data_IF_722555759735
#
_entry.id   IF_722555759735
#
_cell.length_a   1.000
_cell.length_b   1.000
_cell.length_c   1.000
_cell.angle_alpha   90.00
_cell.angle_beta   90.00
_cell.angle_gamma   90.00
#
_symmetry.space_group_name_H-M   'P 1'
#
loop_
_entity.id
_entity.type
_entity.pdbx_description
1 polymer ?
#
# COMPACT_ATOMS: atom_id res chain seq x y z
N UNK A 1 48.71 5.55 -0.63
CA UNK A 1 47.78 5.89 -1.80
C UNK A 1 48.38 5.08 -2.87
N UNK A 2 47.45 3.97 -3.64
CA UNK A 2 47.86 3.91 -4.62
C UNK A 2 46.28 2.40 -5.19
N UNK A 3 45.73 2.82 -6.06
CA UNK A 3 44.54 1.96 -6.93
C UNK A 3 45.65 0.09 -7.18
N UNK A 4 44.27 -0.27 -6.82
CA UNK A 4 44.82 -1.95 -7.56
C UNK A 4 43.39 -2.04 -8.12
N UNK A 5 43.69 -1.96 -9.41
CA UNK A 5 42.81 -2.58 -10.62
C UNK A 5 42.71 -3.75 -10.74
N UNK A 6 41.84 -5.17 -10.95
CA UNK A 6 41.77 -6.63 -11.02
C UNK A 6 40.77 -6.55 -12.68
N UNK A 7 41.68 -6.60 -13.77
CA UNK A 7 41.54 -7.12 -15.08
C UNK A 7 40.60 -8.12 -14.75
N UNK A 8 39.66 -8.67 -15.68
CA UNK A 8 39.25 -10.24 -15.42
C UNK A 8 39.18 -10.26 -17.81
N UNK A 9 39.54 -11.21 -17.95
CA UNK A 9 39.78 -11.39 -19.22
C UNK A 9 38.71 -12.04 -19.92
N UNK A 10 38.65 -11.71 -21.16
CA UNK A 10 37.38 -12.62 -21.67
C UNK A 10 38.35 -13.04 -23.11
N UNK A 11 38.16 -14.24 -23.39
CA UNK A 11 38.84 -15.00 -24.41
C UNK A 11 37.71 -15.08 -25.58
N UNK A 12 37.73 -14.25 -26.35
CA UNK A 12 37.37 -14.34 -28.02
C UNK A 12 37.92 -15.17 -28.81
N UNK A 13 37.34 -16.74 -29.03
CA UNK A 13 37.56 -17.17 -29.94
C UNK A 13 37.20 -16.35 -31.63
N UNK A 14 38.12 -16.10 -32.61
CA UNK A 14 37.76 -15.88 -33.89
C UNK A 14 37.41 -16.98 -34.62
N UNK A 15 36.54 -17.57 -35.34
CA UNK A 15 36.38 -18.26 -36.48
C UNK A 15 36.08 -17.11 -38.17
N UNK A 16 36.56 -17.55 -38.38
CA UNK A 16 36.80 -16.80 -40.28
C UNK A 16 35.62 -17.10 -40.97
N UNK A 17 34.95 -15.82 -41.20
CA UNK A 17 33.60 -15.31 -42.25
C UNK A 17 33.79 -16.89 -43.27
N UNK A 18 31.77 -16.55 -43.31
CA UNK A 18 31.47 -16.48 -44.93
C UNK A 18 29.90 -16.16 -44.85
N UNK A 19 29.37 -15.43 -45.40
CA UNK A 19 28.15 -15.02 -46.44
C UNK A 19 27.38 -14.06 -45.31
N UNK A 20 27.32 -12.57 -45.81
CA UNK A 20 26.61 -11.23 -45.31
C UNK A 20 25.02 -11.63 -45.76
N UNK A 21 24.85 -11.46 -44.69
CA UNK A 21 23.21 -11.25 -44.43
C UNK A 21 22.77 -9.89 -43.15
N UNK A 22 23.03 -8.60 -43.39
CA UNK A 22 23.29 -7.52 -42.70
C UNK A 22 21.79 -7.35 -42.55
N UNK A 23 21.21 -7.84 -41.52
CA UNK A 23 19.87 -7.87 -40.94
C UNK A 23 20.39 -6.67 -39.80
N UNK A 24 19.85 -5.46 -40.11
CA UNK A 24 19.97 -4.18 -39.32
C UNK A 24 18.77 -4.69 -38.85
N UNK A 25 18.67 -5.01 -37.68
CA UNK A 25 18.20 -5.18 -36.02
C UNK A 25 18.10 -3.79 -35.88
N UNK A 26 17.30 -2.83 -36.34
CA UNK A 26 16.79 -1.67 -35.56
C UNK A 26 15.87 -1.97 -34.54
N UNK A 27 16.59 -2.38 -33.56
CA UNK A 27 15.82 -2.01 -32.13
C UNK A 27 14.76 -0.90 -31.97
N UNK A 28 14.28 -0.53 -32.52
CA UNK A 28 12.90 -0.12 -32.25
C UNK A 28 12.72 0.23 -30.87
N UNK A 29 13.65 0.70 -29.83
CA UNK A 29 12.60 0.95 -28.64
C UNK A 29 11.82 2.10 -29.26
N UNK A 30 10.35 1.41 -29.33
CA UNK A 30 9.04 2.28 -29.29
C UNK A 30 9.04 2.96 -27.94
N UNK A 31 9.83 4.30 -27.30
CA UNK A 31 9.40 4.70 -26.54
C UNK A 31 8.31 4.82 -27.12
N UNK A 32 6.57 3.79 -26.33
CA UNK A 32 5.64 4.67 -26.62
C UNK A 32 5.55 6.02 -25.33
N UNK A 33 5.51 7.31 -26.31
CA UNK A 33 5.28 8.05 -25.60
C UNK A 33 4.21 8.26 -25.31
N UNK A 34 3.86 7.19 -23.87
CA UNK A 34 2.41 7.62 -23.31
C UNK A 34 2.53 9.11 -22.85
N UNK A 35 1.69 9.76 -23.58
CA UNK A 35 0.88 10.88 -23.05
C UNK A 35 0.38 10.97 -21.47
N UNK A 36 1.06 10.99 -20.60
CA UNK A 36 0.73 10.90 -19.07
C UNK A 36 -0.69 11.67 -18.88
N UNK A 37 -1.53 11.11 -18.39
CA UNK A 37 -2.84 12.00 -18.24
C UNK A 37 -2.90 12.65 -16.75
N UNK A 38 -2.05 13.14 -16.37
CA UNK A 38 -1.64 14.48 -15.23
C UNK A 38 -3.13 14.71 -14.07
N UNK A 39 -4.30 14.84 -14.82
CA UNK A 39 -5.18 15.30 -13.86
C UNK A 39 -5.96 13.95 -13.44
N UNK A 40 -5.00 12.38 -13.37
CA UNK A 40 -5.09 11.63 -12.96
C UNK A 40 -4.12 11.57 -11.59
N UNK A 41 -3.02 12.30 -11.12
CA UNK A 41 -2.72 12.77 -10.18
C UNK A 41 -3.06 13.94 -9.42
N UNK A 42 -4.04 13.70 -8.33
CA UNK A 42 -4.80 13.80 -7.44
C UNK A 42 -3.89 14.33 -6.43
N UNK A 43 -3.29 15.50 -5.79
CA UNK A 43 -2.25 14.63 -4.60
C UNK A 43 -2.75 16.68 -4.07
N UNK A 44 -2.39 16.37 -2.94
CA UNK A 44 -2.11 17.75 -2.32
C UNK A 44 -1.03 18.25 -2.64
N UNK A 45 -1.03 19.75 -2.98
CA UNK A 45 0.10 19.96 -3.78
C UNK A 45 1.67 20.35 -2.90
N UNK A 46 1.61 20.24 -1.41
CA UNK A 46 2.56 20.19 -0.63
C UNK A 46 3.09 18.00 -0.84
N UNK A 47 2.52 17.92 -1.42
CA UNK A 47 3.15 16.19 -1.62
C UNK A 47 3.76 16.02 -3.30
N UNK A 48 3.18 16.86 -3.80
CA UNK A 48 3.94 17.04 -5.53
C UNK A 48 4.96 16.60 -5.65
N UNK A 49 6.23 17.80 -4.54
CA UNK A 49 7.65 17.50 -5.09
C UNK A 49 8.17 16.09 -4.51
N UNK A 50 7.75 15.69 -3.75
CA UNK A 50 8.09 14.15 -3.23
C UNK A 50 7.38 13.21 -3.86
N UNK A 51 6.64 13.37 -4.71
CA UNK A 51 5.62 12.64 -5.74
C UNK A 51 6.87 12.47 -6.95
N UNK A 52 7.15 13.81 -7.75
CA UNK A 52 7.44 14.00 -8.85
C UNK A 52 9.29 13.44 -8.93
N UNK A 53 9.47 13.51 -7.58
CA UNK A 53 11.38 13.29 -7.71
C UNK A 53 11.36 11.82 -7.68
N UNK A 54 10.40 10.95 -6.85
CA UNK A 54 9.95 9.59 -6.77
C UNK A 54 10.22 9.15 -8.04
N UNK A 55 9.46 9.43 -9.04
CA UNK A 55 8.89 9.05 -10.62
C UNK A 55 9.66 10.40 -11.48
N UNK A 56 11.19 10.45 -12.11
CA UNK A 56 11.77 11.23 -12.64
C UNK A 56 11.10 11.38 -14.21
N UNK A 57 10.98 9.99 -14.61
CA UNK A 57 10.23 10.42 -15.87
C UNK A 57 9.01 10.51 -16.45
N UNK A 58 8.29 10.61 -15.55
CA UNK A 58 7.37 11.59 -15.36
C UNK A 58 7.15 12.71 -15.59
N UNK A 59 8.17 13.42 -14.44
CA UNK A 59 8.67 14.64 -14.11
C UNK A 59 9.31 15.06 -15.72
N UNK A 60 10.28 14.79 -15.90
CA UNK A 60 11.06 14.90 -17.03
C UNK A 60 10.26 15.16 -18.74
N UNK A 61 9.12 14.51 -18.81
CA UNK A 61 8.31 14.43 -19.46
C UNK A 61 6.97 15.57 -19.24
N UNK A 62 6.64 16.13 -18.07
CA UNK A 62 6.00 17.08 -18.10
C UNK A 62 6.94 17.80 -18.48
N UNK A 63 8.29 18.71 -18.15
CA UNK A 63 8.71 19.66 -18.52
C UNK A 63 8.61 20.06 -20.02
N UNK A 64 8.83 18.52 -20.90
CA UNK A 64 8.84 18.68 -22.28
C UNK A 64 7.45 19.12 -22.73
N UNK A 65 6.14 18.72 -21.80
CA UNK A 65 4.99 18.73 -22.73
C UNK A 65 4.78 20.26 -21.99
N UNK A 66 5.16 20.73 -21.40
CA UNK A 66 4.29 22.04 -20.54
C UNK A 66 3.57 21.94 -19.22
N UNK A 67 3.25 20.68 -18.63
CA UNK A 67 2.14 19.94 -17.85
C UNK A 67 1.81 21.05 -16.89
N UNK A 68 0.24 20.63 -16.57
CA UNK A 68 0.07 21.18 -15.15
C UNK A 68 0.59 21.01 -14.05
N UNK A 69 1.69 20.08 -14.03
CA UNK A 69 2.24 19.98 -12.62
C UNK A 69 3.77 20.67 -13.01
N UNK A 70 4.18 21.29 -13.77
CA UNK A 70 5.45 22.14 -14.13
C UNK A 70 6.09 23.09 -12.85
N UNK A 71 5.05 24.23 -11.54
CA UNK A 71 5.38 24.39 -10.74
C UNK A 71 5.84 23.81 -9.80
N UNK A 72 5.99 22.73 -9.45
CA UNK A 72 6.46 21.55 -8.84
C UNK A 72 7.34 20.52 -8.86
N UNK A 73 7.66 20.83 -10.34
CA UNK A 73 9.40 19.70 -10.55
C UNK A 73 10.59 20.66 -9.93
N UNK A 74 11.18 19.47 -9.80
CA UNK A 74 12.66 20.39 -9.58
C UNK A 74 12.75 20.77 -7.94
N UNK A 75 11.72 20.95 -7.01
CA UNK A 75 11.58 21.22 -5.67
C UNK A 75 12.31 20.26 -5.12
N UNK A 76 12.94 20.21 -4.40
CA UNK A 76 13.28 19.23 -3.70
C UNK A 76 12.42 18.72 -2.45
N UNK A 77 12.60 17.90 -2.28
CA UNK A 77 11.95 16.37 -1.27
C UNK A 77 11.73 14.80 -1.63
N UNK A 78 11.55 14.34 -0.40
CA UNK A 78 12.11 13.06 -0.57
C UNK A 78 11.29 12.42 0.81
N UNK A 79 10.40 11.08 0.63
CA UNK A 79 9.78 10.81 1.82
C UNK A 79 10.36 10.25 3.19
N UNK A 80 11.52 9.80 2.70
CA UNK A 80 12.06 9.79 3.57
C UNK A 80 12.76 8.03 3.29
N UNK A 81 11.17 7.50 2.24
CA UNK A 81 12.06 5.85 2.53
C UNK A 81 13.01 5.00 1.10
N UNK A 82 13.49 6.86 0.01
CA UNK A 82 14.32 6.37 -1.08
C UNK A 82 15.64 5.69 -0.37
N UNK A 83 16.08 5.37 -1.24
CA UNK A 83 17.49 5.19 -0.87
C UNK A 83 19.36 6.40 -0.60
N UNK A 84 18.70 7.60 -1.37
CA UNK A 84 18.97 8.91 -1.08
C UNK A 84 18.25 9.71 -0.92
N UNK A 85 18.35 10.30 0.66
CA UNK A 85 17.44 11.01 1.14
C UNK A 85 17.76 11.63 2.26
N UNK A 86 18.39 13.26 2.02
CA UNK A 86 19.04 13.80 3.39
C UNK A 86 17.82 13.99 4.10
N UNK A 87 18.76 14.00 5.11
CA UNK A 87 17.48 14.34 6.17
C UNK A 87 16.81 15.81 6.16
N UNK A 88 17.24 16.85 5.49
CA UNK A 88 16.63 18.27 5.43
C UNK A 88 15.87 18.41 4.41
N UNK A 89 15.73 17.31 3.16
CA UNK A 89 14.99 16.99 2.28
C UNK A 89 13.58 15.83 2.50
N UNK A 90 13.98 15.09 3.41
CA UNK A 90 13.00 14.48 3.83
C UNK A 90 11.99 15.25 4.38
N UNK A 91 10.23 14.60 4.32
CA UNK A 91 9.26 14.83 4.34
C UNK A 91 8.66 15.19 5.84
N UNK A 92 9.27 14.54 6.56
CA UNK A 92 9.23 14.80 8.04
C UNK A 92 10.76 14.41 8.77
N UNK A 93 11.22 15.29 10.04
CA UNK A 93 11.99 14.60 10.91
C UNK A 93 11.24 14.25 12.33
N UNK A 94 10.95 13.32 12.70
CA UNK A 94 10.47 13.21 14.29
C UNK A 94 11.03 14.10 15.22
N UNK A 95 10.08 14.84 15.98
CA UNK A 95 10.25 15.38 16.95
C UNK A 95 10.24 14.80 18.33
N UNK A 96 11.03 14.48 19.32
CA UNK A 96 11.33 13.55 20.58
C UNK A 96 11.94 14.76 21.47
N UNK A 97 11.39 15.43 22.21
CA UNK A 97 11.68 16.75 23.58
C UNK A 97 11.84 15.40 24.51
N UNK A 98 12.73 16.57 25.00
CA UNK A 98 13.51 15.47 26.66
C UNK A 98 14.79 14.65 25.97
N UNK A 99 15.19 13.90 27.57
CA UNK A 99 16.41 12.92 27.03
C UNK A 99 15.73 11.57 26.56
N UNK A 100 16.83 10.35 26.06
CA UNK A 100 15.92 9.64 25.69
C UNK A 100 15.89 8.59 26.67
N UNK A 101 14.84 7.93 26.69
CA UNK A 101 14.18 7.17 27.94
C UNK A 101 14.29 5.54 27.28
N UNK A 102 14.23 4.24 28.40
CA UNK A 102 13.66 3.22 27.75
C UNK A 102 14.88 2.41 27.36
N UNK A 103 14.84 1.38 26.31
CA UNK A 103 16.18 0.68 25.90
C UNK A 103 16.37 0.99 24.77
N UNK A 104 16.49 2.01 24.05
CA UNK A 104 17.85 2.94 23.21
C UNK A 104 18.74 3.63 23.54
N UNK A 105 19.94 3.17 23.38
CA UNK A 105 20.91 3.87 23.83
C UNK A 105 21.52 5.27 23.43
N UNK A 106 21.04 6.64 22.27
CA UNK A 106 21.29 7.54 22.79
C UNK A 106 19.83 8.41 22.38
N UNK A 107 20.09 9.64 22.22
CA UNK A 107 19.21 10.57 21.56
C UNK A 107 18.45 9.93 19.62
N UNK A 108 19.62 9.67 19.23
CA UNK A 108 19.77 9.36 17.92
C UNK A 108 18.71 8.14 17.92
N UNK A 109 18.82 7.14 18.24
CA UNK A 109 18.32 5.79 18.55
C UNK A 109 17.14 5.83 18.89
N UNK A 110 16.23 7.22 19.38
CA UNK A 110 15.32 7.10 19.84
C UNK A 110 14.33 8.09 18.38
N UNK A 111 14.87 8.72 18.01
CA UNK A 111 14.23 9.30 16.87
C UNK A 111 14.50 8.17 15.57
N UNK A 112 15.45 7.91 15.23
CA UNK A 112 15.61 6.87 14.29
C UNK A 112 14.61 5.14 14.66
N UNK A 113 14.12 4.94 15.60
CA UNK A 113 13.36 3.81 16.24
C UNK A 113 12.05 4.69 15.82
N UNK A 114 11.79 5.71 15.77
CA UNK A 114 10.26 6.75 16.00
C UNK A 114 10.37 6.59 14.65
N UNK A 115 11.11 6.70 13.37
CA UNK A 115 10.96 6.96 12.39
C UNK A 115 10.54 5.18 11.59
N UNK A 116 11.51 4.78 12.35
CA UNK A 116 11.11 3.15 11.83
C UNK A 116 9.83 1.93 11.75
N UNK A 117 9.06 2.38 13.17
CA UNK A 117 8.37 2.34 14.05
C UNK A 117 6.91 3.01 13.28
N UNK A 118 6.95 4.26 13.52
CA UNK A 118 5.53 4.95 13.33
C UNK A 118 5.61 5.67 12.60
N UNK A 119 6.59 6.62 11.25
CA UNK A 119 6.67 7.61 10.21
C UNK A 119 6.92 6.38 8.61
N UNK A 120 7.53 6.98 7.67
CA UNK A 120 8.00 6.46 6.71
C UNK A 120 8.92 5.55 6.93
N UNK A 121 9.66 5.66 7.52
CA UNK A 121 10.66 4.31 7.99
C UNK A 121 9.94 2.93 7.85
N UNK A 122 8.57 2.65 8.57
CA UNK A 122 7.84 2.07 8.60
C UNK A 122 7.71 1.40 7.06
N UNK A 123 7.47 1.88 6.07
CA UNK A 123 7.26 2.16 4.48
C UNK A 123 8.35 1.44 3.73
N UNK A 124 9.31 1.89 4.46
CA UNK A 124 10.96 1.63 3.73
C UNK A 124 11.10 -0.09 3.90
N UNK A 125 11.14 -0.05 5.24
CA UNK A 125 11.24 -1.71 5.97
C UNK A 125 10.29 -2.70 4.80
N UNK A 126 8.88 -2.37 4.94
CA UNK A 126 7.82 -3.08 4.31
C UNK A 126 8.39 -3.02 2.66
N UNK A 127 8.86 -1.96 1.74
CA UNK A 127 9.47 -2.26 0.83
C UNK A 127 10.64 -3.37 0.92
N UNK A 128 11.24 -3.35 1.51
CA UNK A 128 12.71 -3.73 1.50
C UNK A 128 12.21 -5.27 1.96
N UNK A 129 11.34 -5.55 2.78
CA UNK A 129 10.96 -6.76 3.01
C UNK A 129 10.31 -7.87 2.05
N UNK A 130 10.21 -6.87 0.88
CA UNK A 130 9.47 -7.76 -0.46
C UNK A 130 10.38 -8.83 -1.40
N UNK A 131 9.89 -9.73 -1.46
CA UNK A 131 10.57 -10.95 -1.87
C UNK A 131 9.52 -11.81 -3.06
N UNK A 132 9.99 -11.81 -4.13
CA UNK A 132 9.16 -13.10 -4.67
C UNK A 132 8.87 -14.00 -4.15
N UNK A 133 7.58 -14.44 -4.66
CA UNK A 133 6.84 -15.74 -3.72
C UNK A 133 6.72 -16.45 -5.13
N UNK A 134 6.23 -15.63 -6.65
CA UNK A 134 5.75 -16.44 -7.55
C UNK A 134 6.85 -15.67 -8.93
N UNK A 135 8.02 -16.40 -9.41
CA UNK A 135 8.21 -15.90 -10.10
C UNK A 135 8.12 -15.86 -11.72
N UNK A 136 7.87 -15.34 -12.41
CA UNK A 136 7.47 -15.05 -13.63
C UNK A 136 8.31 -15.44 -14.62
N UNK A 137 8.37 -16.33 -16.06
CA UNK A 137 9.50 -16.49 -16.67
C UNK A 137 9.57 -15.53 -17.41
N UNK A 138 8.05 -14.98 -18.33
CA UNK A 138 8.15 -13.64 -18.76
C UNK A 138 7.32 -12.60 -18.12
N UNK A 139 7.87 -11.11 -18.34
CA UNK A 139 6.88 -9.92 -18.13
C UNK A 139 5.58 -10.35 -18.39
N UNK A 140 5.19 -10.73 -19.25
CA UNK A 140 3.33 -11.03 -19.35
C UNK A 140 3.13 -12.12 -18.58
N UNK A 141 4.39 -12.80 -18.05
CA UNK A 141 3.58 -13.74 -16.90
C UNK A 141 2.87 -13.66 -15.43
N UNK A 142 2.29 -14.70 -14.82
CA UNK A 142 2.11 -14.08 -13.14
C UNK A 142 3.35 -14.07 -12.26
N UNK A 143 2.79 -13.28 -11.48
CA UNK A 143 4.11 -12.49 -10.60
C UNK A 143 3.07 -12.65 -9.15
N UNK A 144 4.14 -12.90 -7.96
CA UNK A 144 3.52 -12.63 -6.49
C UNK A 144 4.81 -11.91 -6.05
N UNK A 145 4.76 -10.62 -5.11
CA UNK A 145 5.75 -10.18 -4.66
C UNK A 145 4.82 -10.13 -2.92
N UNK A 146 5.75 -10.15 -2.20
CA UNK A 146 4.99 -10.38 -0.49
C UNK A 146 6.21 -9.60 0.74
N UNK A 147 5.89 -9.20 1.18
CA UNK A 147 6.75 -8.23 2.51
C UNK A 147 6.44 -9.45 3.42
N UNK A 148 7.24 -9.83 4.37
CA UNK A 148 7.26 -10.59 5.15
C UNK A 148 5.81 -10.92 6.22
N UNK A 149 5.69 -12.37 6.51
CA UNK A 149 4.53 -12.84 7.45
C UNK A 149 3.22 -12.47 5.92
N UNK A 150 3.39 -12.07 4.96
CA UNK A 150 2.59 -11.98 3.93
C UNK A 150 1.59 -11.04 4.51
N UNK A 151 2.57 -9.37 4.84
CA UNK A 151 1.55 -8.05 5.71
C UNK A 151 1.41 -7.34 4.33
N UNK A 152 1.89 -7.71 3.37
CA UNK A 152 1.33 -6.78 2.03
C UNK A 152 1.68 -7.94 0.97
N UNK A 153 1.26 -8.07 -0.04
CA UNK A 153 1.43 -8.67 -1.74
C UNK A 153 1.22 -7.46 -2.62
N UNK A 154 1.77 -8.18 -3.48
CA UNK A 154 1.28 -7.38 -5.01
C UNK A 154 1.49 -8.88 -5.83
N UNK A 155 0.65 -9.14 -6.70
CA UNK A 155 -0.03 -10.31 -7.82
C UNK A 155 0.11 -9.22 -9.20
N UNK A 156 0.41 -9.93 -10.26
CA UNK A 156 0.35 -9.62 -11.43
C UNK A 156 -0.58 -10.98 -12.20
N UNK A 157 -1.60 -11.22 -13.08
CA UNK A 157 -2.02 -11.76 -13.87
C UNK A 157 -2.76 -13.16 -13.16
N UNK A 158 -2.93 -12.90 -12.11
CA UNK A 158 -3.45 -13.58 -10.81
C UNK A 158 -5.27 -14.39 -11.34
N UNK A 159 -5.47 -15.72 -10.89
CA UNK A 159 -6.32 -16.10 -11.35
C UNK A 159 -7.00 -16.68 -9.84
N UNK A 160 -8.24 -16.07 -9.58
CA UNK A 160 -9.23 -16.33 -8.04
C UNK A 160 -10.42 -16.85 -8.31
N UNK A 161 -10.73 -17.91 -7.78
CA UNK A 161 -11.83 -19.21 -8.06
C UNK A 161 -13.00 -18.66 -6.73
N UNK A 162 -14.27 -17.80 -7.32
CA UNK A 162 -15.20 -17.68 -6.48
C UNK A 162 -16.02 -18.68 -6.63
N UNK A 163 -16.49 -19.73 -7.58
CA UNK A 163 -17.61 -20.35 -7.63
C UNK A 163 -17.97 -21.15 -6.60
N UNK A 164 -17.23 -21.61 -5.47
CA UNK A 164 -17.51 -22.05 -4.01
C UNK A 164 -18.40 -20.67 -2.96
N UNK A 165 -18.38 -19.90 -3.30
CA UNK A 165 -19.41 -18.98 -2.45
C UNK A 165 -20.58 -19.33 -2.90
N UNK A 166 -21.10 -19.51 -3.87
CA UNK A 166 -22.64 -19.39 -4.23
C UNK A 166 -23.48 -20.36 -3.01
N UNK A 167 -22.22 -21.85 -2.86
CA UNK A 167 -22.74 -22.75 -1.92
C UNK A 167 -22.53 -22.34 -0.39
N UNK A 168 -22.04 -20.78 -0.40
CA UNK A 168 -21.36 -20.97 0.98
C UNK A 168 -23.01 -20.50 2.01
N UNK A 169 -23.53 -21.21 2.86
CA UNK A 169 -24.46 -20.65 3.49
C UNK A 169 -24.29 -19.48 4.51
N UNK A 170 -23.16 -19.34 5.35
CA UNK A 170 -22.46 -18.69 6.45
C UNK A 170 -22.19 -17.57 5.47
N UNK A 171 -22.47 -15.71 6.18
CA UNK A 171 -21.85 -14.81 6.04
C UNK A 171 -20.21 -14.87 6.10
N UNK A 172 -19.59 -14.31 5.44
CA UNK A 172 -17.91 -14.15 5.14
C UNK A 172 -17.71 -12.60 6.38
N UNK A 173 -17.38 -12.65 7.26
CA UNK A 173 -16.77 -11.81 8.17
C UNK A 173 -15.60 -12.60 9.18
N UNK A 174 -14.39 -12.20 8.56
CA UNK A 174 -12.98 -12.61 9.45
C UNK A 174 -12.97 -13.83 9.37
N UNK A 175 -13.79 -14.18 8.36
CA UNK A 175 -12.95 -16.06 8.31
C UNK A 175 -11.97 -16.29 7.15
N UNK A 176 -11.30 -17.57 7.71
CA UNK A 176 -9.92 -17.91 7.04
C UNK A 176 -10.14 -18.50 5.83
N UNK A 177 -11.32 -19.13 5.95
CA UNK A 177 -11.48 -20.17 4.80
C UNK A 177 -12.11 -20.08 3.95
N UNK A 178 -11.98 -18.59 3.00
CA UNK A 178 -12.57 -17.93 1.82
C UNK A 178 -12.34 -19.02 0.69
N UNK A 179 -11.06 -18.76 1.16
CA UNK A 179 -10.19 -19.68 -0.48
C UNK A 179 -9.91 -21.18 -0.06
N UNK A 180 -10.05 -22.32 -0.83
CA UNK A 180 -9.39 -23.30 -0.41
C UNK A 180 -8.41 -23.64 -1.74
N UNK A 181 -7.51 -24.87 -1.36
CA UNK A 181 -6.36 -25.26 -2.36
C UNK A 181 -6.95 -25.17 -3.66
N UNK A 182 -5.86 -24.49 -5.22
CA UNK A 182 -5.95 -24.51 -6.33
C UNK A 182 -7.44 -23.13 -6.47
N UNK A 183 -7.99 -22.71 -5.65
CA UNK A 183 -8.59 -21.39 -5.85
C UNK A 183 -8.06 -19.96 -5.62
N UNK A 184 -6.62 -19.81 -5.79
CA UNK A 184 -5.97 -18.90 -6.57
C UNK A 184 -4.55 -19.04 -6.69
N UNK A 185 -4.39 -18.74 -8.31
CA UNK A 185 -2.88 -18.98 -8.48
C UNK A 185 -2.51 -18.45 -9.67
N UNK A 186 -1.37 -18.30 -9.80
CA UNK A 186 -0.44 -17.79 -11.12
C UNK A 186 0.02 -18.73 -12.75
N UNK A 187 0.57 -18.23 -13.38
CA UNK A 187 1.41 -19.18 -14.52
C UNK A 187 2.92 -18.60 -14.30
N UNK A 188 3.44 -19.23 -13.45
CA UNK A 188 4.75 -18.71 -12.93
C UNK A 188 5.98 -19.66 -12.05
N UNK A 189 6.78 -19.74 -11.56
CA UNK A 189 7.57 -20.94 -11.47
C UNK A 189 7.05 -20.56 -9.47
N UNK A 190 6.71 -21.34 -8.92
CA UNK A 190 5.91 -21.08 -7.47
C UNK A 190 7.13 -21.41 -6.58
N UNK A 191 7.67 -20.54 -5.51
CA UNK A 191 8.75 -20.65 -4.43
C UNK A 191 7.66 -20.91 -3.26
N UNK A 192 7.22 -22.85 -3.34
CA UNK A 192 6.50 -22.87 -2.52
C UNK A 192 7.24 -22.92 -0.61
N UNK A 193 7.73 -23.61 -0.45
CA UNK A 193 8.18 -23.20 0.49
C UNK A 193 8.74 -22.19 1.40
N UNK A 194 8.90 -20.98 0.52
CA UNK A 194 9.18 -19.65 1.26
C UNK A 194 7.74 -19.27 1.44
N UNK A 195 6.91 -19.32 0.52
CA UNK A 195 5.42 -18.98 0.85
C UNK A 195 4.93 -19.75 2.22
N UNK A 196 5.21 -20.70 2.38
CA UNK A 196 4.53 -21.64 3.87
C UNK A 196 5.20 -20.99 4.67
N UNK A 197 6.46 -20.98 4.92
CA UNK A 197 7.68 -20.13 5.81
C UNK A 197 6.97 -18.93 6.10
N UNK A 198 6.45 -17.87 5.40
CA UNK A 198 5.62 -16.84 5.60
C UNK A 198 4.67 -16.79 5.97
N UNK A 199 3.86 -17.61 6.24
CA UNK A 199 2.74 -18.16 6.34
C UNK A 199 2.66 -18.40 8.29
N UNK A 200 3.21 -17.89 8.99
CA UNK A 200 3.50 -17.57 10.38
C UNK A 200 2.88 -17.07 11.23
N UNK A 201 2.43 -16.17 10.63
CA UNK A 201 1.19 -15.00 10.96
C UNK A 201 -0.05 -15.09 10.81
N UNK A 202 -0.66 -16.23 10.67
CA UNK A 202 -1.96 -17.02 10.38
C UNK A 202 -3.31 -15.78 10.98
N UNK A 203 -3.89 -14.89 10.46
CA UNK A 203 -4.98 -14.89 11.51
C UNK A 203 -5.91 -13.54 10.26
N UNK A 204 -7.05 -13.17 10.49
CA UNK A 204 -7.82 -12.43 9.48
C UNK A 204 -7.62 -11.33 9.60
N UNK A 205 -7.31 -10.54 9.98
CA UNK A 205 -6.53 -9.07 10.04
C UNK A 205 -5.19 -8.65 10.12
N UNK A 206 -4.43 -10.45 10.26
CA UNK A 206 -2.97 -9.60 10.72
C UNK A 206 -2.11 -10.02 9.50
N UNK A 207 -2.76 -10.74 8.73
CA UNK A 207 -1.82 -11.29 7.55
C UNK A 207 -2.76 -11.77 6.46
N UNK A 208 -1.98 -11.75 5.31
CA UNK A 208 -3.26 -12.23 3.77
C UNK A 208 -2.75 -13.86 3.85
N UNK A 209 -1.98 -14.47 4.82
CA UNK A 209 -1.84 -16.21 5.06
C UNK A 209 -3.14 -16.46 4.74
N UNK A 210 -4.24 -16.34 5.27
CA UNK A 210 -5.22 -17.43 5.07
C UNK A 210 -5.91 -17.97 3.80
N UNK A 211 -5.44 -16.69 2.87
CA UNK A 211 -6.05 -16.78 1.50
C UNK A 211 -4.35 -17.42 0.69
N UNK A 212 -3.43 -17.09 0.83
CA UNK A 212 -2.17 -16.73 0.00
C UNK A 212 -1.38 -18.25 0.33
N UNK A 213 -1.92 -19.22 1.43
CA UNK A 213 -1.34 -20.63 1.66
C UNK A 213 -1.66 -21.63 0.58
N UNK A 214 -2.88 -21.34 -0.27
CA UNK A 214 -3.33 -21.48 -1.16
C UNK A 214 -3.49 -21.59 -2.48
N UNK A 215 -2.34 -20.45 -2.75
CA UNK A 215 -2.02 -19.45 -4.06
C UNK A 215 -1.46 -21.39 -4.79
N UNK A 216 -1.10 -21.32 -5.88
CA UNK A 216 -0.87 -22.64 -6.88
C UNK A 216 -0.44 -22.26 -8.11
N UNK A 217 0.86 -22.93 -8.70
CA UNK A 217 1.33 -22.72 -9.84
C UNK A 217 0.20 -23.54 -11.11
N UNK A 218 -0.13 -22.64 -12.14
CA UNK A 218 -1.50 -22.96 -12.82
C UNK A 218 -0.71 -23.65 -14.10
N UNK A 219 -0.96 -24.55 -14.57
CA UNK A 219 -0.34 -25.06 -16.26
C UNK A 219 -0.28 -23.66 -17.19
N UNK A 220 -1.27 -23.12 -17.12
CA UNK A 220 -1.46 -21.78 -18.26
C UNK A 220 -1.82 -20.78 -18.20
N UNK A 221 -1.30 -19.96 -18.94
CA UNK A 221 -1.53 -17.92 -18.79
C UNK A 221 -3.04 -17.83 -18.19
N UNK A 222 -2.93 -17.35 -17.36
CA UNK A 222 -4.85 -17.56 -17.26
C UNK A 222 -5.54 -16.40 -17.70
N UNK A 223 -4.43 -15.20 -18.48
CA UNK A 223 -5.65 -14.16 -19.15
C UNK A 223 -5.57 -14.31 -20.36
N UNK A 224 -4.23 -15.22 -21.07
CA UNK A 224 -4.27 -15.82 -22.48
C UNK A 224 -5.24 -17.12 -23.08
N UNK A 225 -5.38 -17.75 -22.11
CA UNK A 225 -6.20 -19.42 -21.89
C UNK A 225 -7.50 -19.21 -22.45
N UNK A 226 -8.69 -18.97 -23.63
CA UNK A 226 -9.60 -19.13 -24.01
C UNK A 226 -10.65 -20.10 -22.71
N UNK A 227 -11.51 -19.30 -22.07
CA UNK A 227 -12.33 -20.23 -20.95
C UNK A 227 -11.45 -20.09 -19.59
N UNK A 228 -10.46 -19.97 -19.43
CA UNK A 228 -9.79 -19.79 -18.26
C UNK A 228 -10.43 -18.73 -17.30
N UNK A 229 -10.92 -18.00 -17.36
CA UNK A 229 -11.70 -16.96 -16.36
C UNK A 229 -13.14 -16.55 -17.46
N UNK A 230 -14.22 -16.44 -16.52
CA UNK A 230 -15.18 -15.53 -16.47
C UNK A 230 -15.66 -14.61 -17.09
N UNK A 231 -14.49 -13.65 -16.26
CA UNK A 231 -14.63 -11.99 -15.73
C UNK A 231 -12.84 -11.73 -15.86
N UNK A 232 -12.63 -11.00 -16.65
CA UNK A 232 -11.04 -10.02 -16.68
C UNK A 232 -11.09 -8.77 -15.62
N UNK A 233 -10.53 -8.66 -15.14
CA UNK A 233 -10.31 -7.24 -14.61
C UNK A 233 -8.94 -6.36 -14.74
N UNK A 234 -9.21 -5.20 -15.40
CA UNK A 234 -7.81 -5.26 -15.96
C UNK A 234 -7.31 -3.67 -15.35
N UNK A 235 -8.01 -3.24 -14.88
CA UNK A 235 -7.63 -1.76 -13.28
C UNK A 235 -7.17 -2.50 -12.36
N UNK A 236 -6.17 -1.95 -11.37
CA UNK A 236 -5.79 -2.39 -10.24
C UNK A 236 -7.03 -2.49 -9.11
N UNK A 237 -6.47 -3.72 -8.67
CA UNK A 237 -7.99 -4.31 -7.77
C UNK A 237 -6.91 -4.30 -6.41
N UNK A 238 -7.39 -3.43 -5.22
CA UNK A 238 -7.32 -3.68 -3.77
C UNK A 238 -8.33 -4.60 -2.92
N UNK A 239 -7.87 -5.94 -2.71
CA UNK A 239 -8.42 -6.86 -1.39
C UNK A 239 -8.12 -6.14 -0.68
N UNK A 240 -9.74 -6.21 0.03
CA UNK A 240 -9.68 -5.35 1.78
C UNK A 240 -10.35 -6.22 2.53
N UNK A 241 -9.34 -6.52 3.59
CA UNK A 241 -10.04 -7.16 5.13
C UNK A 241 -9.76 -5.97 5.88
N UNK A 242 -11.31 -5.45 6.27
CA UNK A 242 -11.76 -3.93 6.95
C UNK A 242 -11.69 -4.81 8.60
N UNK A 243 -11.78 -3.60 9.45
CA UNK A 243 -12.01 -3.78 10.56
C UNK A 243 -13.13 -3.25 10.92
N UNK A 244 -13.43 -2.66 12.02
CA UNK A 244 -15.08 -2.29 12.39
C UNK A 244 -15.74 -1.07 11.64
N UNK A 245 -16.82 -1.12 10.64
CA UNK A 245 -16.63 -0.11 9.67
C UNK A 245 -17.92 1.37 10.33
N UNK A 246 -18.20 0.31 11.86
CA UNK A 246 -19.40 1.50 12.50
C UNK A 246 -18.63 2.50 13.40
N UNK A 247 -17.39 2.25 14.08
CA UNK A 247 -16.40 3.22 14.76
C UNK A 247 -15.04 3.81 13.95
N UNK A 248 -15.27 5.38 14.50
CA UNK A 248 -14.17 6.20 13.79
C UNK A 248 -13.02 5.14 14.19
N UNK A 249 -12.33 5.06 15.51
CA UNK A 249 -10.88 4.44 15.60
C UNK A 249 -10.89 3.24 14.97
N UNK A 250 -12.05 1.94 14.81
CA UNK A 250 -10.93 0.21 14.39
C UNK A 250 -11.40 1.00 12.60
N UNK A 251 -12.13 1.88 12.04
CA UNK A 251 -12.05 2.26 10.59
C UNK A 251 -11.28 2.68 10.11
N UNK A 252 -10.63 4.27 11.05
CA UNK A 252 -9.26 4.85 10.31
C UNK A 252 -7.90 4.10 10.10
N UNK A 253 -8.33 3.15 10.95
CA UNK A 253 -7.19 2.00 10.40
C UNK A 253 -6.96 1.34 9.31
N UNK A 254 -8.11 1.37 8.21
CA UNK A 254 -8.24 0.71 6.79
C UNK A 254 -8.07 1.92 6.18
N UNK A 255 -8.21 3.28 5.80
CA UNK A 255 -7.52 4.12 5.28
C UNK A 255 -6.40 4.49 5.45
N UNK A 256 -5.79 4.45 6.51
CA UNK A 256 -4.36 4.37 6.68
C UNK A 256 -3.60 3.89 6.38
N UNK A 257 -3.88 2.16 6.68
CA UNK A 257 -2.66 1.02 6.08
C UNK A 257 -3.18 1.47 4.69
N UNK A 258 -4.43 1.19 4.09
CA UNK A 258 -4.48 1.32 2.47
C UNK A 258 -3.50 2.67 1.50
N UNK A 259 -3.80 3.61 2.59
CA UNK A 259 -2.85 5.03 1.83
C UNK A 259 -1.14 4.51 2.35
N UNK A 260 -1.01 3.77 3.15
CA UNK A 260 0.69 3.34 3.64
C UNK A 260 0.86 2.26 2.20
N UNK A 261 -0.07 1.37 1.85
CA UNK A 261 0.09 0.93 0.92
C UNK A 261 0.24 1.08 -0.43
N UNK A 262 -0.31 2.28 -0.67
CA UNK A 262 0.15 2.68 -2.14
C UNK A 262 1.45 3.45 -1.93
N UNK A 263 2.23 4.00 -0.67
CA UNK A 263 3.47 4.30 -0.42
C UNK A 263 4.69 3.07 -0.84
N UNK A 264 3.90 1.16 -0.32
CA UNK A 264 5.08 0.41 -0.39
C UNK A 264 4.79 -0.13 -1.95
N UNK A 265 3.73 0.03 -2.78
CA UNK A 265 3.61 -0.26 -4.02
C UNK A 265 5.02 0.57 -4.99
N UNK A 266 5.55 -0.15 -5.29
CA UNK A 266 6.48 0.11 -5.99
C UNK A 266 6.47 0.37 -7.57
N UNK A 267 7.66 1.46 -7.86
CA UNK A 267 7.25 1.52 -9.55
C UNK A 267 5.98 1.91 -10.44
N UNK A 268 5.16 2.26 -9.89
CA UNK A 268 3.61 3.26 -10.35
C UNK A 268 3.30 4.03 -10.32
N UNK A 269 3.71 5.20 -11.27
CA UNK A 269 3.23 6.34 -10.96
C UNK A 269 1.83 6.59 -10.84
N UNK A 270 0.86 5.40 -11.18
CA UNK A 270 -0.66 5.42 -10.64
C UNK A 270 -0.92 4.77 -9.25
N UNK A 271 0.45 4.89 -8.30
CA UNK A 271 -0.46 4.65 -7.00
C UNK A 271 -1.58 5.25 -6.39
N UNK A 272 -1.25 6.65 -6.69
CA UNK A 272 -2.23 7.54 -5.81
C UNK A 272 -3.77 7.75 -6.90
N UNK A 273 -3.49 6.93 -8.21
CA UNK A 273 -4.90 6.96 -9.25
C UNK A 273 -5.72 6.30 -8.44
N UNK A 274 -7.64 7.22 -8.60
CA UNK A 274 -8.19 6.79 -7.77
C UNK A 274 -8.96 5.46 -8.69
N UNK A 275 -8.27 5.40 -10.11
CA UNK A 275 -8.86 4.55 -11.25
C UNK A 275 -8.55 2.96 -11.01
N UNK A 276 -8.82 3.24 -9.79
CA UNK A 276 -8.23 0.98 -8.95
C UNK A 276 -10.03 1.08 -8.13
N UNK A 277 -10.11 -0.34 -8.61
CA UNK A 277 -11.17 -1.01 -8.17
C UNK A 277 -10.93 -1.09 -6.18
N UNK A 278 -11.58 -1.73 -5.14
CA UNK A 278 -11.41 -1.84 -3.96
C UNK A 278 -12.75 -2.72 -3.83
N UNK A 279 -12.06 -4.56 -3.37
CA UNK A 279 -13.35 -5.66 -3.15
C UNK A 279 -12.55 -5.65 -1.67
N UNK A 280 -13.63 -4.90 -1.04
CA UNK A 280 -14.15 -5.56 0.10
C UNK A 280 -14.21 -7.22 0.89
N UNK A 281 -13.79 -7.90 1.21
CA UNK A 281 -12.90 -9.28 1.35
C UNK A 281 -14.06 -9.77 2.81
N UNK A 282 -15.83 -9.31 2.44
CA UNK A 282 -16.41 -9.75 2.89
C UNK A 282 -17.99 -10.20 2.70
N UNK A 283 -19.06 -10.93 2.65
CA UNK A 283 -20.37 -11.13 2.19
C UNK A 283 -21.08 -10.27 2.51
N UNK A 284 -20.71 -8.87 3.44
CA UNK A 284 -21.70 -8.38 4.20
C UNK A 284 -21.66 -6.82 2.72
N UNK A 285 -22.44 -6.38 2.76
CA UNK A 285 -22.60 -5.20 1.54
C UNK A 285 -21.71 -3.91 3.10
N UNK A 286 -20.46 -3.27 2.09
CA UNK A 286 -19.94 -1.86 2.81
C UNK A 286 -21.13 -0.86 3.30
N UNK A 287 -21.32 -0.81 4.47
CA UNK A 287 -22.10 0.00 5.00
C UNK A 287 -20.87 1.18 6.27
N UNK A 288 -21.23 2.62 6.14
CA UNK A 288 -20.07 3.05 7.08
C UNK A 288 -20.70 4.35 7.27
N UNK A 289 -20.48 5.42 8.03
CA UNK A 289 -21.00 6.78 8.41
C UNK A 289 -19.28 7.28 7.63
N UNK A 290 -18.52 6.87 7.32
CA UNK A 290 -17.10 7.11 7.09
C UNK A 290 -17.21 6.34 5.76
N UNK A 291 -17.92 5.99 4.88
CA UNK A 291 -18.22 5.85 3.43
C UNK A 291 -17.50 6.38 2.46
N UNK A 292 -17.88 8.06 2.75
CA UNK A 292 -17.78 9.12 1.82
C UNK A 292 -15.89 8.88 1.52
N UNK A 293 -15.26 8.65 2.86
CA UNK A 293 -13.49 8.66 3.15
C UNK A 293 -12.94 7.78 1.56
N UNK A 294 -13.69 6.30 0.99
CA UNK A 294 -13.46 5.82 -0.16
C UNK A 294 -13.24 6.19 -1.14
N UNK A 295 -14.00 7.94 -1.31
CA UNK A 295 -13.70 8.83 -2.79
C UNK A 295 -12.13 8.97 -3.19
N UNK A 296 -11.65 9.18 -1.80
CA UNK A 296 -9.93 9.20 -1.77
C UNK A 296 -9.30 8.16 -2.08
N UNK A 297 -9.74 7.10 -2.48
CA UNK A 297 -8.87 6.12 -3.17
C UNK A 297 -9.83 5.56 -4.14
N UNK A 298 -10.87 5.58 -4.51
CA UNK A 298 -11.36 5.02 -5.58
C UNK A 298 -12.71 5.56 -5.90
N UNK A 299 -12.95 6.14 -7.30
CA UNK A 299 -13.94 6.36 -8.16
C UNK A 299 -14.92 5.63 -8.60
N UNK A 300 -14.51 4.46 -7.80
CA UNK A 300 -15.67 3.16 -8.50
C UNK A 300 -16.47 2.85 -7.25
N UNK A 301 -17.52 1.91 -7.57
CA UNK A 301 -18.33 1.64 -6.84
C UNK A 301 -17.79 0.23 -5.95
N UNK A 302 -17.78 0.35 -4.39
CA UNK A 302 -17.19 -0.38 -3.14
C UNK A 302 -17.68 -1.83 -3.42
N UNK A 303 -16.89 -2.97 -4.29
CA UNK A 303 -17.56 -4.16 -4.10
C UNK A 303 -17.64 -5.34 -3.37
N UNK A 304 -18.05 -6.39 -3.06
CA UNK A 304 -18.23 -7.50 -1.77
C UNK A 304 -18.04 -8.42 -2.44
N UNK A 305 -17.67 -9.52 -1.78
CA UNK A 305 -17.71 -10.84 -2.04
C UNK A 305 -18.92 -11.34 -3.32
N UNK A 306 -19.61 -10.98 -2.95
CA UNK A 306 -21.04 -11.02 -4.11
C UNK A 306 -21.30 -10.86 -4.88
N UNK A 307 -20.37 -9.76 -5.49
CA UNK A 307 -20.12 -9.49 -6.83
C UNK A 307 -19.38 -10.13 -8.05
N UNK A 308 -18.39 -11.35 -7.08
CA UNK A 308 -18.45 -12.37 -8.22
C UNK A 308 -18.62 -13.51 -7.83
N UNK A 309 -19.11 -13.92 -7.01
CA UNK A 309 -19.77 -14.93 -6.26
C UNK A 309 -20.30 -16.27 -7.74
N UNK A 310 -19.70 -17.36 -7.71
CA UNK A 310 -20.21 -18.03 -8.60
C UNK A 310 -18.91 -17.95 -9.51
N UNK A 311 -18.09 -17.47 -9.98
CA UNK A 311 -17.24 -17.05 -11.00
C UNK A 311 -15.93 -17.32 -10.62
N UNK A 312 -14.90 -17.61 -11.65
CA UNK A 312 -13.73 -17.08 -11.79
C UNK A 312 -13.30 -15.94 -12.63
N UNK A 313 -12.57 -15.45 -12.12
CA UNK A 313 -11.88 -13.90 -12.04
C UNK A 313 -10.51 -14.19 -12.59
N UNK A 314 -9.95 -13.62 -13.04
CA UNK A 314 -8.59 -13.07 -13.92
C UNK A 314 -8.60 -11.69 -13.37
N UNK A 315 -7.63 -10.96 -12.23
CA UNK A 315 -7.01 -10.03 -12.24
C UNK A 315 -5.52 -9.71 -13.00
N UNK A 316 -5.56 -7.99 -13.37
CA UNK A 316 -4.22 -8.11 -14.19
C UNK A 316 -3.22 -7.91 -13.09
N UNK A 317 -3.94 -6.74 -12.03
CA UNK A 317 -3.19 -6.29 -10.99
C UNK A 317 -3.83 -6.24 -9.82
N UNK A 318 -2.99 -7.07 -8.70
CA UNK A 318 -4.15 -7.35 -7.72
C UNK A 318 -3.48 -6.94 -6.55
N UNK A 319 -3.60 -6.31 -5.31
CA UNK A 319 -2.82 -5.77 -4.69
C UNK A 319 -3.75 -5.85 -3.27
N UNK A 320 -2.65 -6.64 -2.18
CA UNK A 320 -2.87 -7.20 -0.84
C UNK A 320 -2.74 -5.97 0.07
N UNK A 321 -2.84 -5.26 0.50
CA UNK A 321 -2.55 -4.40 1.19
C UNK A 321 -2.30 -4.55 2.56
N UNK A 322 -1.19 -3.40 3.58
CA UNK A 322 -1.08 -3.75 4.53
C UNK A 322 -3.05 -3.59 5.52
N UNK A 323 -2.68 -4.35 6.68
CA UNK A 323 -4.16 -4.94 7.26
C UNK A 323 -3.87 -4.24 8.93
N UNK A 324 -5.50 -3.85 9.17
CA UNK A 324 -5.68 -3.11 9.88
C UNK A 324 -4.90 -3.71 11.63
N UNK A 325 -4.54 -4.86 11.80
CA UNK A 325 -4.39 -5.41 13.55
C UNK A 325 -3.14 -5.94 13.57
N UNK A 326 -2.04 -6.05 11.81
CA UNK A 326 -1.00 -6.80 12.20
C UNK A 326 -0.06 -6.23 13.14
N UNK A 327 0.78 -7.72 13.41
CA UNK A 327 1.35 -7.86 14.88
C UNK A 327 2.50 -6.06 14.00
N UNK A 328 2.81 -5.16 15.30
CA UNK A 328 3.81 -4.16 14.73
C UNK A 328 3.20 -3.57 13.69
N UNK A 329 1.84 -3.32 13.48
CA UNK A 329 1.67 -2.56 12.62
C UNK A 329 1.21 -1.61 13.06
N UNK A 330 0.88 -0.38 11.61
CA UNK A 330 0.53 1.08 12.20
C UNK A 330 -0.96 0.96 12.35
N UNK A 331 -1.46 2.18 13.57
CA UNK A 331 -2.71 2.79 13.77
C UNK A 331 -2.96 2.08 15.18
N UNK A 332 -2.85 0.34 15.21
CA UNK A 332 -3.28 0.10 15.98
C UNK A 332 -2.04 -0.94 17.61
N UNK A 333 -1.44 -1.72 16.93
CA UNK A 333 -0.40 -2.14 17.47
C UNK A 333 1.40 -1.90 17.09
N UNK A 334 0.68 -0.32 17.03
CA UNK A 334 2.64 0.50 16.67
C UNK A 334 3.06 0.61 17.85
N UNK A 335 3.66 -0.40 18.11
CA UNK A 335 5.16 -0.30 19.10
C UNK A 335 5.74 0.95 19.34
N UNK A 336 4.96 2.21 19.32
CA UNK A 336 5.85 3.48 19.21
C UNK A 336 6.53 3.85 20.77
N UNK A 337 7.97 4.49 20.36
CA UNK A 337 9.22 4.51 21.19
C UNK A 337 8.17 5.49 21.91
N UNK A 338 8.65 5.86 23.26
CA UNK A 338 8.07 7.07 24.29
C UNK A 338 8.85 7.91 23.80
N UNK A 339 7.94 9.34 24.08
CA UNK A 339 8.16 10.35 24.09
C UNK A 339 8.62 10.96 23.00
N UNK A 340 8.23 10.48 21.44
CA UNK A 340 8.28 11.11 20.08
C UNK A 340 6.92 11.07 19.87
N UNK A 341 7.00 12.21 18.97
CA UNK A 341 5.75 12.90 18.21
C UNK A 341 5.87 13.52 16.93
N UNK A 342 4.83 13.75 16.05
CA UNK A 342 4.88 14.29 14.75
C UNK A 342 5.57 13.40 13.77
N UNK A 343 4.63 11.86 13.57
CA UNK A 343 4.61 11.47 12.47
C UNK A 343 4.26 11.73 10.72
N UNK A 344 5.71 11.93 9.85
CA UNK A 344 5.28 12.57 8.89
C UNK A 344 4.14 11.33 8.26
N UNK A 345 4.40 10.20 7.91
CA UNK A 345 3.53 9.66 7.25
C UNK A 345 2.05 9.73 7.76
N UNK A 346 1.69 9.54 9.16
CA UNK A 346 0.00 10.58 9.39
C UNK A 346 0.10 11.76 9.07
N UNK A 347 1.10 12.35 9.21
CA UNK A 347 0.43 14.05 8.65
C UNK A 347 0.66 14.25 7.10
N UNK A 348 1.10 13.22 6.02
CA UNK A 348 0.88 13.17 4.95
C UNK A 348 -0.34 12.73 4.53
N UNK A 349 -0.92 11.50 5.10
CA UNK A 349 -2.13 10.95 5.35
C UNK A 349 -3.43 12.11 5.79
N UNK A 350 -3.39 12.55 6.97
CA UNK A 350 -4.30 13.75 6.85
C UNK A 350 -4.55 14.69 5.56
N UNK A 351 -2.98 15.14 5.54
CA UNK A 351 -3.27 16.47 4.12
C UNK A 351 -3.56 15.72 2.97
N UNK A 352 -3.48 14.43 2.64
CA UNK A 352 -4.22 14.19 1.79
C UNK A 352 -5.76 13.55 1.72
N UNK A 353 -6.08 12.90 2.64
CA UNK A 353 -7.44 12.84 3.02
C UNK A 353 -8.78 13.97 2.65
N UNK A 354 -8.00 15.14 3.62
CA UNK A 354 -8.79 15.82 3.55
C UNK A 354 -8.46 16.59 2.26
N UNK A 355 -7.73 16.64 1.65
CA UNK A 355 -7.59 17.39 0.27
C UNK A 355 -8.24 17.00 -0.85
N UNK A 356 -8.67 15.89 -0.84
CA UNK A 356 -9.21 14.56 -1.90
C UNK A 356 -10.84 14.52 -1.47
N UNK A 357 -11.16 14.86 0.09
CA UNK A 357 -12.54 15.22 0.49
C UNK A 357 -13.06 16.78 0.41
N UNK A 358 -12.12 17.80 -0.24
CA UNK A 358 -12.51 19.11 -0.14
C UNK A 358 -12.64 19.78 1.17
N UNK A 359 -12.05 19.05 2.11
CA UNK A 359 -12.18 19.54 3.51
C UNK A 359 -11.69 20.62 4.09
N UNK A 360 -12.20 21.86 4.32
CA UNK A 360 -11.38 22.92 4.31
C UNK A 360 -11.34 23.40 5.57
N UNK A 361 -9.97 23.23 6.47
CA UNK A 361 -9.83 23.40 7.88
C UNK A 361 -10.26 25.31 7.95
N UNK A 362 -11.00 26.12 8.11
CA UNK A 362 -11.63 27.12 8.58
C UNK A 362 -10.36 27.26 10.24
N UNK A 363 -9.56 28.34 10.01
CA UNK A 363 -8.85 28.88 11.37
C UNK A 363 -9.98 28.93 12.51
N UNK A 364 -9.53 28.86 13.99
CA UNK A 364 -11.06 29.33 14.70
C UNK A 364 -10.50 30.91 15.16
N UNK A 365 -11.89 31.58 14.83
CA UNK A 365 -11.60 32.55 14.75
C UNK A 365 -12.35 33.15 16.28
N UNK A 366 -13.06 32.23 16.94
CA UNK A 366 -13.22 32.40 18.11
C UNK A 366 -12.14 31.05 19.56
N UNK A 367 -12.30 31.73 20.21
CA UNK A 367 -10.88 30.84 21.21
C UNK A 367 -11.99 30.32 22.27
N UNK A 368 -13.43 30.42 22.07
CA UNK A 368 -14.06 29.46 22.66
C UNK A 368 -14.59 28.27 22.27
N UNK A 369 -14.34 27.06 22.72
CA UNK A 369 -14.66 25.45 22.53
C UNK A 369 -15.95 25.03 22.92
N UNK A 370 -16.95 24.66 21.98
CA UNK A 370 -17.83 23.83 22.04
C UNK A 370 -17.55 22.19 22.47
N UNK A 371 -17.78 22.28 23.84
CA UNK A 371 -17.37 20.65 24.32
C UNK A 371 -18.97 19.83 24.36
N UNK A 372 -18.71 18.42 24.04
CA UNK A 372 -19.75 17.93 23.79
C UNK A 372 -18.97 16.50 24.73
N UNK A 373 -19.86 16.12 26.10
CA UNK A 373 -19.31 15.27 26.69
C UNK A 373 -20.41 14.29 26.82
N UNK A 374 -20.42 13.42 26.41
CA UNK A 374 -21.05 11.84 26.08
C UNK A 374 -21.11 11.00 27.16
N UNK A 375 -21.81 11.16 28.30
CA UNK A 375 -22.15 10.34 29.40
C UNK A 375 -22.67 8.94 28.86
N UNK A 376 -22.23 7.85 29.24
CA UNK A 376 -22.24 6.62 29.10
C UNK A 376 -23.16 5.74 30.70
N UNK A 377 -23.88 5.40 30.83
CA UNK A 377 -24.46 4.67 32.27
C UNK A 377 -23.85 3.18 31.47
N UNK A 378 -22.90 2.88 32.36
CA UNK A 378 -22.50 1.04 31.20
C UNK A 378 -21.94 0.56 32.59
N UNK A 379 -21.65 -0.81 33.10
CA UNK A 379 -21.53 -1.99 33.93
C UNK A 379 -20.09 -1.46 34.35
N UNK A 380 -19.25 -1.02 33.18
CA UNK A 380 -17.51 -0.82 32.89
C UNK A 380 -17.31 0.36 32.73
N UNK A 381 -17.91 1.54 31.75
CA UNK A 381 -17.77 2.56 31.14
C UNK A 381 -18.05 3.73 31.68
N UNK A 382 -17.77 3.91 33.33
CA UNK A 382 -18.44 5.43 33.91
C UNK A 382 -17.48 6.34 33.51
N UNK A 383 -17.90 7.90 33.84
CA UNK A 383 -16.59 8.58 34.17
C UNK A 383 -16.88 8.71 35.62
N UNK A 384 -15.98 8.16 36.50
CA UNK A 384 -16.01 8.65 37.63
C UNK A 384 -16.19 9.79 38.28
N UNK A 385 -15.65 10.45 37.69
CA UNK A 385 -15.38 11.87 38.23
C UNK A 385 -16.33 13.17 37.32
N UNK A 386 -17.23 12.85 36.26
CA UNK A 386 -18.13 13.44 35.74
C UNK A 386 -18.54 15.06 36.40
N UNK A 387 -18.90 14.98 37.05
CA UNK A 387 -19.36 15.95 37.85
C UNK A 387 -18.41 17.39 38.11
N UNK A 388 -17.34 16.69 38.49
CA UNK A 388 -15.72 17.44 38.53
C UNK A 388 -15.15 17.87 37.27
N UNK A 389 -15.79 16.78 36.28
CA UNK A 389 -15.08 17.30 34.87
C UNK A 389 -16.22 18.16 34.41
N UNK A 390 -17.77 18.31 34.28
CA UNK A 390 -18.07 19.56 34.02
C UNK A 390 -18.35 20.82 34.82
N UNK A 391 -17.85 20.50 35.56
CA UNK A 391 -17.44 21.65 36.76
C UNK A 391 -16.47 22.88 36.11
N UNK A 392 -15.32 21.70 36.21
CA UNK A 392 -14.07 22.17 35.52
C UNK A 392 -14.13 22.79 34.48
N UNK A 393 -14.67 22.59 33.50
CA UNK A 393 -14.86 22.98 31.74
C UNK A 393 -15.84 24.08 31.81
N UNK A 394 -16.55 24.41 32.77
CA UNK A 394 -17.46 25.43 33.11
C UNK A 394 -17.07 26.74 33.49
N UNK A 395 -15.84 26.26 34.15
CA UNK A 395 -14.75 27.43 34.92
C UNK A 395 -14.18 28.25 34.02
N UNK A 396 -13.74 27.34 32.76
CA UNK A 396 -12.43 27.44 31.59
C UNK A 396 -13.56 28.41 30.54
#
# INVERSE_FOLDING_TARGET
EHLSTKQIHIYVSVMRMDTIVLSVVLLSVCCQAGTYNYSDIELHPDHMPYFLNMYKELADECVKEKCPLMEFVGRKGCWGYEDVCPQNDSYSTPSCPGDHRGWVPSKKDQIDTFFAQGDFGYVAEQQKELMVMCEPNFAADSSLLCSKHLRYCQGRNIKIDFRDLNHRKEPIRYKMDVLKEGQIGGYCKLHKKRLEDECDHISPLQSWGPELRFFSELPHKPLDTEGSCDMVIDKPTYLMKIDATVNMYHHFCDFFNLYASQHVKLHDWTTFSTDAHILVWESFSYISNFAPVMKVFTRHPIWDLKTFAGKTVCFRNLIFPLLPRMIFGLYYNTPLIWGCQKSGLFHAFSKHVLYRMGVVQEPRTNPSIRITLLSRESAYRNILNEAELLSALQQN
#
